data_IF_348098938380
#
_entry.id   IF_348098938380
#
_cell.length_a   1.000
_cell.length_b   1.000
_cell.length_c   1.000
_cell.angle_alpha   90.00
_cell.angle_beta   90.00
_cell.angle_gamma   90.00
#
_symmetry.space_group_name_H-M   'P 1'
#
loop_
_entity.id
_entity.type
_entity.pdbx_description
1 polymer ?
#
# COMPACT_ATOMS: atom_id res chain seq x y z
N UNK A 1 14.75 22.61 -6.40
CA UNK A 1 14.93 21.33 -6.62
C UNK A 1 13.51 20.96 -6.40
N UNK A 2 12.74 19.98 -7.53
CA UNK A 2 11.31 19.61 -7.09
C UNK A 2 11.55 18.26 -6.28
N UNK A 3 11.14 18.35 -5.04
CA UNK A 3 11.41 16.98 -4.29
C UNK A 3 10.67 15.93 -4.59
N UNK A 4 10.32 15.28 -6.22
CA UNK A 4 9.56 13.96 -6.02
C UNK A 4 9.88 13.30 -5.15
N UNK A 5 8.88 12.70 -4.23
CA UNK A 5 9.10 12.19 -3.42
C UNK A 5 8.10 10.53 -3.90
N UNK A 6 9.08 9.71 -3.83
CA UNK A 6 9.31 8.40 -4.94
C UNK A 6 9.52 7.64 -4.02
N UNK A 7 7.48 7.55 -3.97
CA UNK A 7 6.81 6.56 -3.19
C UNK A 7 6.00 5.79 -3.96
N UNK A 8 6.19 4.40 -3.71
CA UNK A 8 5.07 3.60 -4.14
C UNK A 8 4.73 3.13 -3.32
N UNK A 9 3.10 2.30 -3.94
CA UNK A 9 1.67 1.83 -3.17
C UNK A 9 1.40 0.25 -3.82
N UNK A 10 2.12 -0.29 -2.27
CA UNK A 10 1.07 -1.70 -2.75
C UNK A 10 -0.23 -1.80 -1.68
N UNK A 11 -1.20 -2.05 -2.10
CA UNK A 11 -2.80 -1.58 -1.71
C UNK A 11 -3.38 -3.26 -2.20
N UNK A 12 -3.70 -3.89 -0.90
CA UNK A 12 -4.50 -4.83 -1.18
C UNK A 12 -6.06 -4.63 -0.74
N UNK A 13 -7.55 -4.90 -1.57
CA UNK A 13 -8.46 -4.65 -1.50
C UNK A 13 -9.19 -6.37 -1.09
N UNK A 14 -9.89 -6.47 -0.30
CA UNK A 14 -10.11 -7.74 0.38
C UNK A 14 -12.29 -6.84 1.19
N UNK A 15 -13.29 -8.30 1.13
CA UNK A 15 -13.86 -8.15 1.31
C UNK A 15 -14.16 -7.98 3.19
N UNK A 16 -12.79 -7.94 3.55
CA UNK A 16 -13.12 -8.21 4.99
C UNK A 16 -12.38 -7.12 5.63
N UNK A 17 -12.92 -6.72 6.69
CA UNK A 17 -12.47 -5.62 7.40
C UNK A 17 -11.31 -5.96 7.87
N UNK A 18 -11.67 -7.28 8.85
CA UNK A 18 -10.63 -7.82 9.90
C UNK A 18 -9.25 -8.29 9.05
N UNK A 19 -9.48 -8.99 7.68
CA UNK A 19 -8.08 -9.37 7.10
C UNK A 19 -7.46 -7.88 6.14
N UNK A 20 -7.84 -6.83 6.12
CA UNK A 20 -7.59 -5.50 5.73
C UNK A 20 -6.37 -4.97 7.01
N UNK A 21 -7.16 -5.34 8.47
CA UNK A 21 -6.33 -5.33 9.27
C UNK A 21 -5.01 -5.85 9.33
N UNK A 22 -5.78 -7.08 9.73
CA UNK A 22 -4.17 -8.09 9.65
C UNK A 22 -3.63 -8.01 8.88
N UNK A 23 -3.84 -7.97 7.40
CA UNK A 23 -2.62 -7.26 6.28
C UNK A 23 -1.93 -6.44 6.63
N UNK A 24 -2.46 -5.51 7.11
CA UNK A 24 -1.60 -4.26 7.35
C UNK A 24 -0.58 -4.11 8.48
N UNK A 25 -1.17 -4.84 9.51
CA UNK A 25 -0.23 -4.71 10.48
C UNK A 25 0.67 -5.83 10.45
N UNK A 26 0.44 -7.00 9.36
CA UNK A 26 1.37 -8.18 9.16
C UNK A 26 2.48 -7.52 7.64
N UNK A 27 2.18 -6.53 7.10
CA UNK A 27 3.16 -5.34 6.42
C UNK A 27 4.26 -4.25 7.10
N UNK A 28 3.39 -3.95 8.26
CA UNK A 28 4.20 -3.45 9.58
C UNK A 28 5.08 -4.22 9.80
N UNK A 29 4.83 -5.44 10.65
CA UNK A 29 5.79 -6.01 11.16
C UNK A 29 6.84 -6.87 10.51
N UNK A 30 5.79 -7.38 9.70
CA UNK A 30 7.21 -8.42 8.20
C UNK A 30 8.00 -7.18 7.66
N UNK A 31 8.10 -5.72 7.58
CA UNK A 31 8.87 -5.07 7.30
C UNK A 31 10.40 -5.43 6.66
N UNK A 32 10.64 -5.29 5.14
CA UNK A 32 11.79 -6.30 4.86
C UNK A 32 12.26 -5.29 5.04
N UNK A 33 13.36 -5.09 5.85
CA UNK A 33 14.82 -4.52 5.58
C UNK A 33 15.86 -5.71 4.52
N UNK A 34 15.41 -5.35 3.34
CA UNK A 34 15.64 -6.14 2.41
C UNK A 34 17.03 -5.36 1.91
N UNK A 35 18.09 -6.22 1.77
CA UNK A 35 19.38 -5.68 0.96
C UNK A 35 19.32 -5.11 -0.27
N UNK A 36 17.96 -5.39 -1.16
CA UNK A 36 17.76 -3.97 -2.40
C UNK A 36 16.97 -3.10 -1.86
N UNK A 37 16.40 -2.35 -0.75
CA UNK A 37 16.46 -1.26 -0.89
C UNK A 37 14.74 -0.99 -0.89
N UNK A 38 14.02 -0.68 0.24
CA UNK A 38 12.65 -0.13 0.39
C UNK A 38 12.73 0.17 1.75
N UNK A 39 12.66 1.55 2.47
CA UNK A 39 12.16 2.11 3.82
C UNK A 39 10.62 1.96 3.67
N UNK A 40 9.88 1.07 4.54
CA UNK A 40 8.74 1.19 5.02
C UNK A 40 7.95 2.99 5.49
N UNK A 41 7.57 3.43 4.99
CA UNK A 41 7.28 5.10 5.16
C UNK A 41 6.11 4.99 6.26
N UNK A 42 4.99 4.26 5.47
CA UNK A 42 3.72 4.29 5.80
C UNK A 42 2.92 2.76 6.02
N UNK A 43 2.16 2.49 6.31
CA UNK A 43 0.93 1.50 6.78
C UNK A 43 -0.51 1.56 6.83
N UNK A 44 -1.23 1.67 6.20
CA UNK A 44 -2.88 2.39 6.54
C UNK A 44 -4.05 1.02 6.41
N UNK A 45 -5.10 0.42 7.03
CA UNK A 45 -6.11 0.02 6.47
C UNK A 45 -7.31 0.89 6.36
N UNK A 46 -8.33 0.69 5.86
CA UNK A 46 -9.34 0.69 5.95
C UNK A 46 -10.86 0.59 5.10
N UNK A 47 -11.71 1.63 4.69
CA UNK A 47 -13.34 1.15 3.67
C UNK A 47 -12.24 1.62 2.53
N UNK A 48 -12.39 1.18 1.40
CA UNK A 48 -11.78 1.58 -0.04
C UNK A 48 -12.07 2.90 -0.68
N UNK A 49 -13.21 3.45 0.12
CA UNK A 49 -14.05 5.20 -0.81
C UNK A 49 -13.34 5.87 0.34
N UNK A 50 -13.01 5.64 1.31
CA UNK A 50 -12.13 6.60 1.84
C UNK A 50 -10.56 7.23 1.40
N UNK A 51 -10.02 6.25 0.86
CA UNK A 51 -8.75 6.75 0.35
C UNK A 51 -8.83 7.21 -0.75
N UNK A 52 -8.18 8.33 -1.32
CA UNK A 52 -8.52 9.36 -2.63
C UNK A 52 -7.10 8.22 -3.76
N UNK A 53 -6.27 7.40 -2.82
CA UNK A 53 -5.24 7.09 -3.82
C UNK A 53 -5.98 5.93 -4.58
N UNK A 54 -6.76 4.70 -4.29
CA UNK A 54 -7.22 3.68 -4.50
C UNK A 54 -8.02 3.76 -5.88
N UNK A 55 -7.89 3.65 -6.62
CA UNK A 55 -9.26 3.99 -7.75
C UNK A 55 -10.35 3.67 -7.61
N UNK A 56 -11.33 5.02 -8.29
CA UNK A 56 -12.47 4.96 -7.87
C UNK A 56 -13.30 3.59 -8.35
N UNK A 57 -13.07 2.81 -9.15
CA UNK A 57 -13.66 1.46 -9.68
C UNK A 57 -13.71 0.51 -8.67
N UNK A 58 -12.96 0.90 -7.73
CA UNK A 58 -13.04 -0.54 -6.60
C UNK A 58 -13.66 0.61 -5.03
N UNK A 59 -14.15 1.50 -5.86
CA UNK A 59 -15.52 2.66 -4.35
C UNK A 59 -16.53 1.66 -4.28
N UNK A 60 -16.80 0.72 -4.67
CA UNK A 60 -18.21 -0.08 -5.01
C UNK A 60 -18.00 -0.69 -3.36
N UNK A 61 -19.19 -1.15 -3.19
CA UNK A 61 -19.73 -2.35 -2.07
C UNK A 61 -18.76 -2.69 -1.00
N UNK A 62 -18.62 -2.59 0.09
CA UNK A 62 -18.27 -3.38 0.98
C UNK A 62 -16.52 -3.43 1.13
N UNK A 63 -15.82 -3.05 0.69
CA UNK A 63 -14.36 -3.44 0.45
C UNK A 63 -13.67 -2.64 1.17
N UNK A 64 -12.74 -3.45 1.93
CA UNK A 64 -11.88 -2.75 2.72
C UNK A 64 -10.42 -2.83 1.73
N UNK A 65 -9.63 -1.76 2.67
CA UNK A 65 -8.24 -2.12 2.04
C UNK A 65 -6.80 -2.23 3.48
N UNK A 66 -5.91 -2.82 3.04
CA UNK A 66 -4.53 -2.82 3.38
C UNK A 66 -3.55 -1.83 2.18
N UNK A 67 -3.02 -0.93 2.91
CA UNK A 67 -1.96 -0.22 2.13
C UNK A 67 -0.47 -0.17 2.82
N UNK A 68 0.58 -0.58 1.81
CA UNK A 68 1.39 0.26 2.15
C UNK A 68 2.34 1.11 1.30
N UNK A 69 2.90 1.82 1.53
CA UNK A 69 3.95 3.01 1.34
C UNK A 69 5.16 2.76 0.94
N UNK A 70 6.48 2.94 0.27
CA UNK A 70 7.61 2.09 0.47
C UNK A 70 8.27 3.68 -0.29
N UNK A 71 9.35 3.62 0.54
CA UNK A 71 10.34 4.95 -0.58
C UNK A 71 11.21 4.29 -1.18
N UNK A 72 11.56 4.24 -2.48
CA UNK A 72 12.54 3.31 -3.47
C UNK A 72 13.73 3.72 -3.42
N UNK A 73 14.43 2.88 -3.91
CA UNK A 73 15.89 2.86 -3.63
C UNK A 73 16.59 3.37 -4.34
N UNK A 74 17.55 4.09 -4.39
CA UNK A 74 18.34 4.14 -5.63
C UNK A 74 18.23 3.70 -6.83
N UNK A 75 18.19 2.54 -6.91
CA UNK A 75 17.59 1.88 -8.37
C UNK A 75 16.43 1.70 -8.43
N UNK A 76 15.60 2.77 -9.40
CA UNK A 76 14.55 3.30 -9.65
C UNK A 76 14.42 2.45 -10.93
N UNK A 77 12.92 1.62 -10.83
CA UNK A 77 12.23 1.08 -12.03
C UNK A 77 11.04 0.65 -10.68
N UNK A 78 9.85 1.16 -10.34
CA UNK A 78 9.12 2.37 -10.61
C UNK A 78 8.21 2.37 -9.52
N UNK A 79 7.50 4.29 -9.36
CA UNK A 79 6.95 4.29 -8.33
C UNK A 79 5.65 2.82 -9.24
N UNK A 80 5.28 1.58 -8.45
CA UNK A 80 4.14 1.06 -9.27
C UNK A 80 3.27 0.90 -8.02
N UNK A 81 2.10 1.55 -8.71
CA UNK A 81 0.99 0.96 -8.20
C UNK A 81 0.09 -0.11 -8.53
N UNK A 82 0.38 -1.29 -7.40
CA UNK A 82 0.29 -2.40 -7.17
C UNK A 82 -1.12 -2.75 -6.33
N UNK A 83 -2.34 -3.55 -6.99
CA UNK A 83 -3.39 -3.69 -6.35
C UNK A 83 -3.53 -4.95 -6.74
N UNK A 84 -3.33 -5.96 -5.58
CA UNK A 84 -3.65 -7.14 -5.37
C UNK A 84 -5.35 -7.44 -4.79
N UNK A 85 -6.10 -8.32 -5.21
CA UNK A 85 -7.15 -8.75 -4.67
C UNK A 85 -7.30 -10.02 -4.02
N UNK A 86 -7.84 -9.95 -2.80
CA UNK A 86 -7.52 -11.31 -1.95
C UNK A 86 -9.06 -11.30 -1.46
#
# INVERSE_FOLDING_TARGET
MKNTNNSSYMIFITSSSEAAHLISRGLREATPWSIQGGQTLSTSSGCVHQDCRIPSLYHGSDRFFAMIEYRNGKDWNHPEYEIVLC
#
